data_IF_063387866836
#
_entry.id   IF_063387866836
#
_cell.length_a   1.000
_cell.length_b   1.000
_cell.length_c   1.000
_cell.angle_alpha   90.00
_cell.angle_beta   90.00
_cell.angle_gamma   90.00
#
_symmetry.space_group_name_H-M   'P 1'
#
loop_
_entity.id
_entity.type
_entity.pdbx_description
1 polymer ?
#
# COMPACT_ATOMS: atom_id res chain seq x y z
N UNK A 1 6.37 11.12 -1.48
CA UNK A 1 5.02 10.87 -2.00
C UNK A 1 3.77 10.08 -1.20
N UNK A 2 2.93 10.20 -0.64
CA UNK A 2 2.20 9.16 -0.17
C UNK A 2 1.54 8.31 -0.63
N UNK A 3 1.11 6.76 -0.58
CA UNK A 3 0.53 5.92 -1.20
C UNK A 3 0.28 5.15 -0.32
N UNK A 4 -1.85 4.61 -0.31
CA UNK A 4 -2.19 3.91 -0.23
C UNK A 4 -2.24 2.23 -0.49
N UNK A 5 -1.95 1.25 0.06
CA UNK A 5 -2.24 0.01 -0.81
C UNK A 5 -2.96 -0.82 0.14
N UNK A 6 -3.96 -1.13 -0.43
CA UNK A 6 -5.02 -2.22 0.27
C UNK A 6 -4.89 -3.76 -0.03
N UNK A 7 -4.48 -4.35 0.82
CA UNK A 7 -3.76 -5.87 1.39
C UNK A 7 -5.14 -6.90 1.72
N UNK A 8 -4.49 -8.12 1.01
CA UNK A 8 -5.75 -8.69 1.22
C UNK A 8 -4.50 -10.12 2.20
N UNK A 9 -4.86 -9.76 3.20
CA UNK A 9 -4.25 -11.42 4.13
C UNK A 9 -4.97 -12.60 4.95
N UNK A 10 -5.13 -13.45 4.69
CA UNK A 10 -6.38 -14.68 5.39
C UNK A 10 -7.59 -14.16 5.28
N UNK A 11 -8.62 -13.61 4.63
CA UNK A 11 -9.28 -13.23 4.89
C UNK A 11 -9.43 -11.98 5.29
N UNK A 12 -8.64 -10.97 5.37
CA UNK A 12 -8.93 -10.20 5.77
C UNK A 12 -8.64 -8.45 4.70
N UNK A 13 -8.73 -7.41 5.21
CA UNK A 13 -8.41 -6.62 4.12
C UNK A 13 -8.03 -5.29 4.68
N UNK A 14 -6.99 -4.52 4.78
CA UNK A 14 -6.51 -3.49 5.38
C UNK A 14 -5.44 -2.79 4.13
N UNK A 15 -5.51 -1.28 5.10
CA UNK A 15 -4.94 -0.41 3.91
C UNK A 15 -3.41 0.02 4.82
N UNK A 16 -2.39 0.16 3.99
CA UNK A 16 -1.26 0.70 4.50
C UNK A 16 -0.37 1.98 3.42
N UNK A 17 -0.26 2.92 4.10
CA UNK A 17 0.21 3.69 3.96
C UNK A 17 1.90 3.65 4.12
N UNK A 18 2.07 3.81 2.78
CA UNK A 18 3.92 3.81 2.20
C UNK A 18 4.44 4.84 1.50
N UNK A 19 5.64 5.24 2.01
CA UNK A 19 5.81 6.71 0.76
C UNK A 19 6.95 5.87 -0.31
N UNK A 20 6.01 6.34 -1.09
CA UNK A 20 6.90 5.75 -2.36
C UNK A 20 7.24 6.92 -3.74
N UNK A 21 7.64 6.80 -4.04
CA UNK A 21 8.10 7.60 -5.54
C UNK A 21 7.30 7.41 -6.69
N UNK A 22 6.87 5.91 -6.87
CA UNK A 22 5.34 6.03 -8.34
C UNK A 22 4.74 4.68 -7.43
N UNK A 23 3.88 3.98 -8.61
CA UNK A 23 2.90 2.88 -8.06
C UNK A 23 3.99 1.48 -8.12
N UNK A 24 5.08 1.60 -8.82
CA UNK A 24 5.77 0.21 -8.46
C UNK A 24 6.01 0.02 -6.98
N UNK A 25 6.37 1.33 -6.64
CA UNK A 25 7.29 1.43 -5.28
C UNK A 25 6.54 0.89 -4.36
N UNK A 26 5.51 1.79 -4.34
CA UNK A 26 4.78 1.88 -3.73
C UNK A 26 3.73 0.28 -3.19
N UNK A 27 3.58 -0.55 -4.39
CA UNK A 27 3.56 -1.72 -4.32
C UNK A 27 4.41 -2.97 -4.05
N UNK A 28 5.38 -2.71 -4.04
CA UNK A 28 6.33 -3.26 -3.66
C UNK A 28 7.11 -3.31 -2.48
N UNK A 29 6.99 -1.92 -1.76
CA UNK A 29 6.94 -1.94 -0.96
C UNK A 29 6.21 -2.45 0.80
N UNK A 30 4.59 -2.29 0.14
CA UNK A 30 4.18 -2.86 0.85
C UNK A 30 3.84 -4.52 0.90
N UNK A 31 4.64 -4.88 -0.19
CA UNK A 31 4.71 -6.17 0.00
C UNK A 31 5.79 -7.08 0.38
N UNK A 32 7.43 -6.04 0.45
CA UNK A 32 7.98 -6.20 1.89
C UNK A 32 7.41 -6.46 2.79
N UNK A 33 6.62 -5.65 3.44
CA UNK A 33 6.24 -6.00 4.58
C UNK A 33 4.86 -6.94 5.14
N UNK A 34 4.37 -7.55 3.67
CA UNK A 34 3.73 -8.05 3.42
C UNK A 34 3.53 -9.52 2.75
N UNK A 35 4.57 -10.31 3.03
CA UNK A 35 4.76 -10.94 1.90
C UNK A 35 4.08 -11.61 1.18
N UNK A 36 2.63 -12.03 1.98
CA UNK A 36 2.09 -13.15 1.84
C UNK A 36 0.58 -12.67 1.66
N UNK A 37 0.37 -11.18 1.30
CA UNK A 37 -0.61 -10.58 0.77
C UNK A 37 -0.67 -10.58 -0.65
N UNK A 38 -1.77 -9.87 -0.74
CA UNK A 38 -2.07 -9.97 -2.28
C UNK A 38 -2.57 -8.00 -2.45
N UNK A 39 -1.92 -7.60 -3.35
CA UNK A 39 -2.26 -6.12 -3.66
C UNK A 39 -3.75 -6.34 -4.65
N UNK A 40 -4.44 -5.44 -3.84
CA UNK A 40 -5.83 -5.31 -4.34
C UNK A 40 -6.21 -3.82 -4.51
N UNK A 41 -5.53 -3.24 -4.02
CA UNK A 41 -5.45 -1.17 -4.55
C UNK A 41 -4.23 -0.75 -4.35
N UNK A 42 -4.13 0.29 -5.23
CA UNK A 42 -2.85 1.21 -4.88
C UNK A 42 -3.04 2.59 -5.27
N UNK A 43 -3.37 3.46 -4.57
CA UNK A 43 -3.59 4.61 -4.95
C UNK A 43 -2.46 6.07 -4.36
N UNK A 44 -2.66 6.65 -4.35
CA UNK A 44 -1.73 8.06 -4.69
C UNK A 44 -2.58 8.78 -3.63
N UNK A 45 -2.17 9.54 -2.53
CA UNK A 45 -3.04 10.03 -1.37
C UNK A 45 -2.44 11.54 -1.20
N UNK A 46 -3.29 12.92 -1.65
CA UNK A 46 -2.49 13.75 -1.47
C UNK A 46 -3.23 14.18 -0.23
N UNK A 47 -3.85 13.02 0.64
CA UNK A 47 -4.09 14.12 1.83
C UNK A 47 -2.86 14.20 2.55
N UNK A 48 -2.34 15.34 3.06
CA UNK A 48 -1.33 15.72 4.00
C UNK A 48 -2.07 15.62 5.65
N UNK A 49 -1.74 15.19 6.22
CA UNK A 49 -1.93 15.18 7.43
C UNK A 49 -2.00 16.18 7.95
N UNK A 50 -2.49 16.50 8.02
CA UNK A 50 -2.59 18.00 8.85
C UNK A 50 -1.87 17.72 10.44
#
# INVERSE_FOLDING_TARGET
MLWEVKLYVGGKVFTESVHAVNYQDAKDTALARNPKAKIIGVNPTTRQNP
#
